data_IF_682506979096
#
_entry.id   IF_682506979096
#
_cell.length_a   1.000
_cell.length_b   1.000
_cell.length_c   1.000
_cell.angle_alpha   90.00
_cell.angle_beta   90.00
_cell.angle_gamma   90.00
#
_symmetry.space_group_name_H-M   'P 1'
#
loop_
_entity.id
_entity.type
_entity.pdbx_description
1 polymer ?
#
# COMPACT_ATOMS: atom_id res chain seq x y z
N UNK A 1 31.29 -55.44 43.17
CA UNK A 1 31.37 -56.70 41.95
C UNK A 1 31.91 -55.97 40.99
N UNK A 2 32.93 -56.14 40.32
CA UNK A 2 33.47 -57.58 39.56
C UNK A 2 32.46 -57.19 38.26
N UNK A 3 32.95 -57.69 37.39
CA UNK A 3 34.73 -57.55 36.29
C UNK A 3 34.44 -57.32 35.30
N UNK A 4 35.49 -56.51 34.59
CA UNK A 4 36.72 -57.23 33.75
C UNK A 4 36.63 -57.91 32.75
N UNK A 5 37.28 -57.89 31.69
CA UNK A 5 37.96 -58.32 31.04
C UNK A 5 37.95 -57.44 29.33
N UNK A 6 39.21 -57.14 28.67
CA UNK A 6 40.81 -57.35 28.67
C UNK A 6 40.75 -58.19 27.52
N UNK A 7 41.56 -58.03 26.31
CA UNK A 7 41.94 -59.14 25.26
C UNK A 7 42.55 -57.89 24.18
N UNK A 8 43.85 -57.60 23.98
CA UNK A 8 45.18 -58.12 23.81
C UNK A 8 45.64 -58.77 22.65
N UNK A 9 46.10 -58.07 21.99
CA UNK A 9 47.25 -59.13 21.17
C UNK A 9 47.37 -59.42 19.62
N UNK A 10 47.99 -59.06 18.80
CA UNK A 10 48.93 -59.93 17.84
C UNK A 10 49.38 -58.40 16.60
N UNK A 11 50.32 -57.96 16.14
CA UNK A 11 51.27 -57.90 15.77
C UNK A 11 52.41 -58.10 14.72
N UNK A 12 52.80 -57.67 13.97
CA UNK A 12 53.66 -58.87 12.50
C UNK A 12 52.74 -57.83 10.90
N UNK A 13 53.69 -57.29 10.43
CA UNK A 13 55.07 -57.15 10.11
C UNK A 13 55.24 -56.26 9.07
N UNK A 14 56.11 -55.57 9.27
CA UNK A 14 56.83 -54.89 8.00
C UNK A 14 57.83 -55.53 7.02
N UNK A 15 56.96 -55.28 5.47
CA UNK A 15 58.24 -55.56 4.45
C UNK A 15 58.53 -54.25 3.96
N UNK A 16 60.10 -53.54 3.89
CA UNK A 16 60.60 -52.39 3.02
C UNK A 16 60.35 -53.02 1.60
N UNK A 17 60.16 -52.13 0.49
CA UNK A 17 60.59 -52.47 -0.70
C UNK A 17 60.84 -50.67 -1.13
N UNK A 18 62.63 -50.59 -1.02
CA UNK A 18 62.66 -49.87 -2.00
C UNK A 18 62.96 -49.69 -3.33
N UNK A 19 62.44 -48.81 -4.13
CA UNK A 19 62.10 -49.05 -5.32
C UNK A 19 63.06 -47.75 -6.02
N UNK A 20 63.87 -48.59 -6.83
CA UNK A 20 65.29 -47.40 -7.28
C UNK A 20 64.49 -46.63 -8.58
N UNK A 21 64.17 -45.50 -8.77
CA UNK A 21 64.29 -45.24 -10.45
C UNK A 21 65.18 -44.43 -11.20
N UNK A 22 65.38 -44.67 -12.18
CA UNK A 22 66.64 -44.47 -13.17
C UNK A 22 66.77 -43.07 -13.14
N UNK A 23 67.72 -42.62 -12.98
CA UNK A 23 68.55 -40.64 -13.92
C UNK A 23 67.93 -40.42 -15.02
N UNK A 24 66.64 -39.69 -15.37
CA UNK A 24 66.08 -39.11 -16.81
C UNK A 24 67.44 -37.62 -16.78
N UNK A 25 67.91 -37.74 -18.01
CA UNK A 25 68.10 -36.62 -18.38
C UNK A 25 67.67 -35.30 -18.13
N UNK A 26 68.16 -34.24 -17.62
CA UNK A 26 67.98 -33.03 -17.39
C UNK A 26 68.53 -32.10 -18.81
N UNK A 27 67.53 -31.86 -19.95
CA UNK A 27 67.84 -31.06 -20.58
C UNK A 27 67.16 -29.70 -20.26
N UNK A 28 67.91 -28.93 -20.36
CA UNK A 28 67.18 -27.30 -20.01
C UNK A 28 66.28 -27.04 -20.70
N UNK A 29 65.38 -26.74 -20.00
CA UNK A 29 63.97 -25.69 -20.68
C UNK A 29 63.93 -24.28 -20.25
N UNK A 30 64.10 -23.55 -21.06
CA UNK A 30 64.28 -22.20 -21.48
C UNK A 30 62.93 -21.55 -20.36
N UNK A 31 63.11 -20.67 -19.47
CA UNK A 31 61.78 -20.54 -18.43
C UNK A 31 60.68 -19.75 -18.66
N UNK A 32 60.57 -19.64 -20.43
CA UNK A 32 59.38 -19.25 -21.12
C UNK A 32 58.27 -20.22 -21.22
N UNK A 33 58.87 -21.52 -21.47
CA UNK A 33 58.14 -22.90 -21.97
C UNK A 33 56.87 -23.81 -20.71
N UNK A 34 57.07 -22.68 -19.75
CA UNK A 34 56.06 -23.55 -18.33
C UNK A 34 54.50 -22.77 -19.23
N UNK A 35 53.82 -23.27 -19.65
CA UNK A 35 52.57 -23.20 -19.90
C UNK A 35 51.92 -23.28 -18.42
N UNK A 36 51.39 -21.72 -17.51
CA UNK A 36 50.48 -22.10 -16.49
C UNK A 36 49.37 -22.88 -16.23
N UNK A 37 49.49 -23.82 -15.98
CA UNK A 37 48.09 -25.01 -15.89
C UNK A 37 46.99 -24.16 -15.09
N UNK A 38 45.93 -24.02 -15.44
CA UNK A 38 44.93 -23.45 -14.52
C UNK A 38 44.82 -23.67 -13.22
N UNK A 39 44.87 -22.77 -12.06
CA UNK A 39 45.14 -23.23 -11.03
C UNK A 39 43.88 -23.36 -10.75
N UNK A 40 43.26 -24.96 -9.83
CA UNK A 40 41.49 -24.94 -9.39
C UNK A 40 41.28 -24.09 -8.70
N UNK A 41 40.10 -23.20 -8.71
CA UNK A 41 39.54 -22.58 -7.53
C UNK A 41 39.41 -23.61 -6.52
N UNK A 42 39.22 -23.09 -5.10
CA UNK A 42 39.01 -23.84 -3.94
C UNK A 42 37.45 -23.85 -4.19
N UNK A 43 36.53 -25.51 -4.14
CA UNK A 43 36.25 -25.40 -4.41
C UNK A 43 35.11 -25.25 -3.11
N UNK A 44 34.42 -24.18 -3.19
CA UNK A 44 33.70 -23.35 -1.93
C UNK A 44 32.39 -24.49 -1.95
N UNK A 45 32.29 -24.85 -0.18
CA UNK A 45 31.14 -25.55 -0.02
C UNK A 45 29.47 -25.56 -0.88
N UNK A 46 29.30 -26.19 -1.62
CA UNK A 46 27.37 -26.01 -2.11
C UNK A 46 26.68 -25.55 -1.27
N UNK A 47 26.15 -24.61 -1.73
CA UNK A 47 24.88 -23.47 -0.33
C UNK A 47 24.24 -24.62 -0.53
N UNK A 48 23.87 -25.22 0.49
CA UNK A 48 23.20 -26.55 0.97
C UNK A 48 21.57 -25.49 1.02
N UNK A 49 20.47 -25.23 0.68
CA UNK A 49 19.60 -24.88 1.03
C UNK A 49 18.65 -26.09 1.26
N UNK A 50 18.00 -25.76 2.66
CA UNK A 50 17.22 -26.67 3.03
C UNK A 50 15.91 -26.73 2.55
N UNK A 51 15.04 -27.87 1.64
CA UNK A 51 14.10 -28.12 1.34
C UNK A 51 12.96 -27.22 1.69
N UNK A 52 12.34 -26.24 0.19
CA UNK A 52 11.51 -25.32 0.88
C UNK A 52 12.06 -23.53 1.10
N UNK A 53 12.95 -23.74 0.96
CA UNK A 53 13.77 -22.16 1.24
C UNK A 53 13.99 -21.26 0.14
N UNK A 54 13.31 -20.66 -0.83
CA UNK A 54 13.66 -19.91 -2.26
C UNK A 54 14.47 -18.70 -1.56
N UNK A 55 15.75 -18.42 -2.01
CA UNK A 55 16.90 -17.59 -1.90
C UNK A 55 16.69 -16.82 -3.48
N UNK A 56 16.17 -15.59 -3.54
CA UNK A 56 15.83 -14.29 -4.32
C UNK A 56 16.97 -13.37 -4.12
N UNK A 57 17.86 -12.50 -4.92
CA UNK A 57 18.62 -11.82 -5.00
C UNK A 57 18.04 -10.34 -5.35
N UNK A 58 18.26 -9.17 -4.89
CA UNK A 58 17.96 -7.98 -4.71
C UNK A 58 19.60 -7.21 -5.74
N UNK A 59 18.57 -6.60 -6.98
CA UNK A 59 20.27 -5.92 -7.63
C UNK A 59 19.14 -4.01 -7.56
N UNK A 60 20.38 -3.24 -7.41
CA UNK A 60 20.42 -2.10 -7.69
C UNK A 60 20.48 -1.69 -8.61
N UNK A 61 20.24 -0.23 -9.09
CA UNK A 61 20.80 0.72 -10.19
C UNK A 61 21.36 1.24 -9.76
N UNK A 62 22.17 1.88 -8.77
CA UNK A 62 23.27 2.24 -8.42
C UNK A 62 24.86 1.51 -8.88
N UNK A 63 25.25 3.03 -9.61
CA UNK A 63 26.46 2.30 -9.87
C UNK A 63 27.77 3.20 -9.15
N UNK A 64 28.68 2.56 -9.22
CA UNK A 64 29.62 3.36 -8.21
C UNK A 64 31.02 3.71 -9.34
N UNK A 65 32.17 4.29 -8.86
CA UNK A 65 33.28 4.15 -10.03
C UNK A 65 34.31 3.45 -9.48
N UNK A 66 34.22 3.21 -8.23
CA UNK A 66 35.49 2.53 -7.63
C UNK A 66 34.32 1.03 -6.55
N UNK A 67 35.12 -0.23 -6.21
CA UNK A 67 34.60 -0.67 -5.42
C UNK A 67 34.76 -0.68 -3.94
N UNK A 68 35.51 0.73 -3.21
CA UNK A 68 35.32 0.79 -2.23
C UNK A 68 34.10 1.73 -2.10
N UNK A 69 33.34 2.22 -2.84
CA UNK A 69 32.40 2.66 -2.30
C UNK A 69 30.86 2.18 -2.66
N UNK A 70 30.73 1.03 -3.54
CA UNK A 70 30.12 -0.18 -3.32
C UNK A 70 29.94 -0.72 -2.39
N UNK A 71 31.28 -1.63 -1.60
CA UNK A 71 31.01 -2.16 -0.20
C UNK A 71 30.54 -1.76 0.20
N UNK A 72 30.56 -0.25 1.17
CA UNK A 72 30.09 0.50 2.43
C UNK A 72 28.22 0.37 1.39
N UNK A 73 28.04 1.05 0.55
CA UNK A 73 26.82 1.31 0.12
C UNK A 73 26.31 -0.36 -0.20
N UNK A 74 26.34 -1.07 -0.02
CA UNK A 74 25.93 -2.39 -0.34
C UNK A 74 25.74 -2.88 1.35
N UNK A 75 26.63 -3.02 2.12
CA UNK A 75 26.35 -2.68 4.10
C UNK A 75 25.21 -2.12 4.16
N UNK A 76 25.38 -1.00 4.08
CA UNK A 76 24.12 -0.15 4.01
C UNK A 76 22.48 -0.71 3.70
N UNK A 77 22.59 -1.41 2.40
CA UNK A 77 21.36 -1.68 1.93
C UNK A 77 21.01 -2.94 2.78
N UNK A 78 22.04 -3.87 2.88
CA UNK A 78 22.14 -5.18 4.22
C UNK A 78 21.57 -4.75 5.61
N UNK A 79 21.91 -3.70 5.80
CA UNK A 79 21.52 -3.18 7.15
C UNK A 79 19.74 -2.99 6.87
N UNK A 80 19.36 -2.09 6.24
CA UNK A 80 18.42 -1.42 6.00
C UNK A 80 17.11 -2.53 5.59
N UNK A 81 17.79 -3.61 4.93
CA UNK A 81 16.53 -4.72 5.01
C UNK A 81 16.96 -5.37 6.23
N UNK A 82 17.72 -5.88 6.69
CA UNK A 82 17.41 -6.29 7.99
C UNK A 82 16.55 -5.90 9.30
N UNK A 83 16.63 -4.08 9.15
CA UNK A 83 16.07 -3.32 9.65
C UNK A 83 14.39 -3.89 9.14
N UNK A 84 14.35 -3.70 8.24
CA UNK A 84 13.02 -4.30 7.35
C UNK A 84 12.11 -5.67 7.92
N UNK A 85 13.41 -6.22 8.18
CA UNK A 85 13.01 -7.41 8.88
C UNK A 85 12.78 -8.95 7.69
N UNK A 86 13.37 -8.31 6.95
CA UNK A 86 14.17 -9.37 5.37
C UNK A 86 15.25 -9.95 5.90
N UNK A 87 15.44 -11.39 5.51
CA UNK A 87 16.64 -11.95 5.99
C UNK A 87 17.41 -12.21 5.55
N UNK A 88 19.10 -11.41 4.73
CA UNK A 88 20.27 -11.70 4.05
C UNK A 88 20.97 -12.71 4.51
N UNK A 89 21.16 -13.43 3.18
CA UNK A 89 22.24 -13.93 3.42
C UNK A 89 23.75 -14.16 3.02
N UNK A 90 23.72 -12.36 2.56
CA UNK A 90 25.20 -11.67 2.86
C UNK A 90 24.75 -11.13 0.84
N UNK A 91 25.84 -10.13 0.63
CA UNK A 91 25.90 -9.66 -0.64
C UNK A 91 27.17 -9.51 -1.29
N UNK A 92 27.33 -9.42 -2.68
CA UNK A 92 28.41 -9.14 -3.36
C UNK A 92 28.53 -7.93 -4.31
N UNK A 93 29.91 -7.63 -4.71
CA UNK A 93 30.04 -6.30 -5.43
C UNK A 93 29.91 -6.95 -6.88
N UNK A 94 29.52 -6.30 -7.94
CA UNK A 94 29.61 -7.00 -9.44
C UNK A 94 30.28 -5.68 -10.27
N UNK A 95 30.67 -6.01 -10.67
CA UNK A 95 31.46 -5.30 -11.97
C UNK A 95 30.59 -5.05 -13.09
N UNK A 96 30.34 -3.76 -13.25
CA UNK A 96 29.41 -3.23 -14.76
C UNK A 96 30.34 -2.04 -15.73
N UNK A 97 30.75 -2.66 -16.56
CA UNK A 97 31.37 -2.35 -17.59
C UNK A 97 33.09 -1.49 -17.02
N UNK A 98 32.86 -0.12 -16.49
CA UNK A 98 33.94 0.83 -16.06
C UNK A 98 33.63 1.02 -14.96
N UNK A 99 31.66 0.42 -14.24
CA UNK A 99 31.53 0.87 -12.71
C UNK A 99 31.52 -0.06 -12.08
N UNK A 100 31.04 -0.18 -11.02
CA UNK A 100 30.42 -1.12 -9.85
C UNK A 100 29.01 -0.89 -9.24
N UNK A 101 28.50 -2.24 -9.14
CA UNK A 101 27.51 -2.80 -8.70
C UNK A 101 27.38 -3.27 -7.46
N UNK A 102 26.04 -3.90 -6.95
CA UNK A 102 26.25 -5.21 -5.89
C UNK A 102 24.62 -5.85 -5.87
N UNK A 103 25.09 -7.32 -5.42
CA UNK A 103 23.45 -8.25 -5.38
C UNK A 103 23.79 -8.35 -4.18
N UNK A 104 22.59 -8.68 -3.42
CA UNK A 104 22.31 -8.82 -2.09
C UNK A 104 21.69 -9.76 -2.00
N UNK A 105 21.66 -11.41 -1.65
CA UNK A 105 20.96 -12.36 -1.75
C UNK A 105 19.91 -12.54 -0.59
N UNK A 106 18.81 -12.85 -0.24
CA UNK A 106 17.80 -12.82 0.74
C UNK A 106 16.96 -14.21 0.62
N UNK A 107 16.16 -14.29 1.68
CA UNK A 107 14.90 -15.41 2.19
C UNK A 107 13.96 -14.50 1.18
N UNK A 108 12.99 -15.10 0.53
CA UNK A 108 12.18 -14.32 -0.23
C UNK A 108 11.12 -14.39 0.41
N UNK A 109 10.83 -14.99 1.72
CA UNK A 109 9.46 -15.22 2.76
C UNK A 109 10.14 -14.91 3.71
N UNK A 110 8.82 -14.12 4.65
CA UNK A 110 9.17 -14.38 6.28
C UNK A 110 7.62 -15.42 6.80
N UNK A 111 8.12 -15.37 8.73
CA UNK A 111 7.29 -16.03 9.16
C UNK A 111 5.35 -15.27 9.56
N UNK A 112 4.66 -16.19 9.35
CA UNK A 112 3.36 -15.56 9.62
C UNK A 112 3.25 -14.49 10.54
N UNK A 113 3.54 -14.35 11.73
CA UNK A 113 3.80 -13.83 12.92
C UNK A 113 4.62 -12.58 13.16
N UNK A 114 5.46 -12.73 11.90
CA UNK A 114 6.69 -11.51 11.72
C UNK A 114 5.88 -10.28 11.82
N UNK A 115 6.39 -9.29 13.03
CA UNK A 115 5.75 -8.02 12.70
C UNK A 115 6.33 -7.19 11.43
N UNK A 116 7.22 -7.48 11.22
CA UNK A 116 8.20 -6.70 9.45
C UNK A 116 8.26 -7.59 8.83
N UNK A 117 8.58 -7.83 6.89
CA UNK A 117 8.16 -6.20 6.78
C UNK A 117 6.38 -6.26 6.79
N UNK A 118 6.03 -5.30 7.18
CA UNK A 118 4.49 -4.60 7.39
C UNK A 118 3.54 -5.21 5.96
N UNK A 119 2.00 -5.47 6.15
CA UNK A 119 1.26 -5.74 5.19
C UNK A 119 0.36 -4.24 4.81
N UNK A 120 1.09 -3.77 4.09
CA UNK A 120 0.63 -2.36 3.56
C UNK A 120 0.15 -2.48 2.23
N UNK A 121 -0.42 -1.71 1.52
CA UNK A 121 -0.95 -1.55 0.11
C UNK A 121 -0.60 0.27 -0.38
N UNK A 122 -0.12 0.76 -1.13
CA UNK A 122 -0.14 2.34 -1.82
C UNK A 122 -1.10 2.38 -2.20
N UNK A 123 -2.10 3.31 -2.26
CA UNK A 123 -3.25 3.65 -3.32
C UNK A 123 -2.98 4.62 -3.45
N UNK A 124 -3.63 5.60 -4.65
CA UNK A 124 -3.77 7.22 -5.11
C UNK A 124 -5.06 6.75 -4.93
N UNK A 125 -5.49 8.06 -3.85
CA UNK A 125 -7.11 8.66 -3.99
C UNK A 125 -7.26 9.27 -5.52
N UNK A 126 -7.75 9.59 -6.29
CA UNK A 126 -7.93 11.11 -7.13
C UNK A 126 -9.75 11.45 -6.42
N UNK A 127 -9.93 12.88 -7.11
CA UNK A 127 -11.08 13.00 -6.70
C UNK A 127 -11.71 12.87 -7.74
N UNK A 128 -12.85 12.85 -7.88
CA UNK A 128 -13.82 13.06 -8.91
C UNK A 128 -14.32 14.55 -9.28
N UNK A 129 -13.99 14.96 -8.41
CA UNK A 129 -13.87 16.51 -8.88
C UNK A 129 -13.23 17.74 -9.49
N UNK A 130 -13.80 18.56 -10.32
CA UNK A 130 -13.35 19.39 -10.84
C UNK A 130 -13.12 20.94 -10.42
N UNK A 131 -12.45 21.63 -10.83
CA UNK A 131 -12.13 23.13 -10.00
C UNK A 131 -11.56 24.22 -10.53
N UNK A 132 -12.34 25.02 -10.78
CA UNK A 132 -11.87 26.23 -11.68
C UNK A 132 -10.38 26.72 -11.10
N UNK A 133 -10.50 26.89 -9.95
CA UNK A 133 -9.78 27.91 -8.90
C UNK A 133 -8.97 27.07 -8.31
N UNK A 134 -7.72 27.12 -8.46
CA UNK A 134 -6.67 25.94 -7.77
C UNK A 134 -6.29 26.06 -6.57
N UNK A 135 -7.10 27.39 -5.68
CA UNK A 135 -6.82 27.59 -4.23
C UNK A 135 -7.93 26.65 -4.28
N UNK A 136 -9.12 26.81 -4.72
CA UNK A 136 -10.47 25.49 -4.29
C UNK A 136 -10.06 24.03 -4.01
N UNK A 137 -9.60 24.42 -5.23
CA UNK A 137 -8.70 22.58 -5.03
C UNK A 137 -8.11 22.42 -4.10
N UNK A 138 -6.78 23.04 -3.62
CA UNK A 138 -6.09 22.96 -2.73
C UNK A 138 -6.67 22.82 -1.39
N UNK A 139 -7.72 23.75 -1.07
CA UNK A 139 -8.27 23.56 0.19
C UNK A 139 -9.25 22.56 0.03
N UNK A 140 -9.83 21.66 -0.61
CA UNK A 140 -10.25 20.43 -0.94
C UNK A 140 -9.07 19.48 -0.39
N UNK A 141 -8.16 19.44 -1.07
CA UNK A 141 -7.04 18.41 -0.73
C UNK A 141 -6.64 18.90 0.45
N UNK A 142 -6.09 19.64 1.06
CA UNK A 142 -5.94 19.80 2.53
C UNK A 142 -6.99 19.52 3.46
N UNK A 143 -8.28 19.52 3.18
CA UNK A 143 -8.98 18.71 3.87
C UNK A 143 -9.55 17.58 3.72
N UNK A 144 -9.26 16.80 2.18
CA UNK A 144 -9.12 15.43 2.22
C UNK A 144 -8.16 14.74 2.80
N UNK A 145 -6.96 15.40 2.72
CA UNK A 145 -5.73 14.58 3.21
C UNK A 145 -5.56 14.37 5.12
N UNK A 146 -6.75 15.58 5.16
CA UNK A 146 -6.85 15.51 6.71
C UNK A 146 -7.48 14.22 6.63
N UNK A 147 -8.93 14.17 6.81
CA UNK A 147 -9.90 13.40 6.54
C UNK A 147 -9.00 11.96 6.72
N UNK A 148 -8.20 11.55 5.46
CA UNK A 148 -7.34 10.41 5.50
C UNK A 148 -6.57 10.01 7.25
N UNK A 149 -6.08 11.05 7.33
CA UNK A 149 -5.24 11.27 8.53
C UNK A 149 -5.72 10.99 9.78
N UNK A 150 -7.30 11.54 9.76
CA UNK A 150 -7.86 11.29 10.72
C UNK A 150 -8.48 9.33 10.91
N UNK A 151 -8.81 9.00 9.72
CA UNK A 151 -8.96 7.60 9.59
C UNK A 151 -7.79 6.85 10.25
N UNK A 152 -6.71 7.62 10.65
CA UNK A 152 -5.60 6.72 10.85
C UNK A 152 -4.81 5.80 9.66
N UNK A 153 -5.27 6.42 8.45
CA UNK A 153 -4.34 6.44 7.16
C UNK A 153 -3.55 7.15 7.04
N UNK A 154 -1.78 6.39 6.87
CA UNK A 154 -0.64 7.43 6.46
C UNK A 154 -0.77 7.97 5.32
N UNK A 155 -0.94 9.53 5.46
CA UNK A 155 -0.43 10.22 3.49
C UNK A 155 0.77 10.61 3.64
N UNK A 156 1.34 9.52 2.06
CA UNK A 156 2.57 10.03 1.81
C UNK A 156 2.40 11.57 1.26
N UNK A 157 1.59 11.57 0.64
CA UNK A 157 1.93 12.87 -0.85
C UNK A 157 0.19 13.17 -1.12
N UNK A 158 0.36 14.63 -1.33
CA UNK A 158 -1.25 14.78 -2.39
C UNK A 158 -0.79 16.15 -3.00
N UNK A 159 -1.49 16.59 -4.32
CA UNK A 159 -1.23 16.82 -5.63
C UNK A 159 -2.04 17.41 -6.18
N UNK A 160 -1.70 18.12 -6.78
CA UNK A 160 -2.56 18.76 -7.88
C UNK A 160 -2.01 18.45 -8.79
N UNK A 161 -3.22 17.95 -9.80
CA UNK A 161 -3.18 17.39 -11.42
C UNK A 161 -4.67 18.01 -12.04
N UNK A 162 -3.96 18.24 -13.98
CA UNK A 162 -4.54 19.19 -14.68
C UNK A 162 -5.89 18.00 -15.07
N UNK A 163 -7.13 18.27 -15.17
CA UNK A 163 -7.94 17.80 -15.51
C UNK A 163 -9.27 18.42 -16.12
N UNK A 164 -8.67 18.61 -17.90
CA UNK A 164 -9.23 19.29 -18.66
C UNK A 164 -8.41 20.62 -18.78
N UNK A 165 -9.51 21.68 -18.43
CA UNK A 165 -9.20 23.03 -18.30
C UNK A 165 -9.24 23.28 -17.02
N UNK A 166 -9.41 22.34 -15.93
CA UNK A 166 -10.05 23.04 -14.51
C UNK A 166 -8.76 21.89 -13.91
N UNK A 167 -8.56 22.07 -12.68
CA UNK A 167 -7.73 21.92 -11.20
C UNK A 167 -8.54 20.22 -10.69
N UNK A 168 -7.62 19.26 -10.81
CA UNK A 168 -8.33 17.97 -9.86
C UNK A 168 -6.77 17.74 -8.68
N UNK A 169 -7.19 16.95 -7.62
CA UNK A 169 -6.25 16.76 -6.56
C UNK A 169 -6.03 15.20 -6.54
N UNK A 170 -4.67 14.69 -6.07
CA UNK A 170 -4.59 13.23 -5.60
C UNK A 170 -4.33 13.32 -4.26
N UNK A 171 -4.81 12.20 -3.94
CA UNK A 171 -3.65 11.36 -2.27
C UNK A 171 -3.12 10.46 -2.44
N UNK A 172 -1.93 10.26 -2.42
CA UNK A 172 -1.37 9.07 -2.02
C UNK A 172 -1.10 8.48 -0.61
N UNK A 173 -2.08 7.37 -0.47
CA UNK A 173 -1.87 6.61 1.34
C UNK A 173 -1.44 5.65 1.11
N UNK A 174 -1.03 5.16 2.19
CA UNK A 174 -0.96 3.57 3.06
C UNK A 174 -2.28 2.85 3.65
N UNK A 175 -2.64 2.10 3.02
CA UNK A 175 -3.74 1.50 3.43
C UNK A 175 -3.38 -0.07 3.82
N UNK A 176 -3.87 -0.57 5.15
CA UNK A 176 -2.96 -2.24 6.18
C UNK A 176 -4.06 -3.21 5.03
N UNK A 177 -3.11 -3.81 4.05
CA UNK A 177 -3.47 -5.28 3.43
C UNK A 177 -3.39 -6.18 4.73
N UNK A 178 -4.67 -6.69 5.08
CA UNK A 178 -5.60 -8.33 5.60
C UNK A 178 -5.12 -9.07 5.28
N UNK A 179 -4.27 -9.57 5.70
CA UNK A 179 -3.71 -10.75 4.73
C UNK A 179 -4.38 -12.54 5.49
N UNK A 180 -5.05 -13.09 5.09
CA UNK A 180 -4.98 -14.29 5.83
C UNK A 180 -4.05 -15.29 6.36
N UNK A 181 -4.46 -15.35 7.32
CA UNK A 181 -3.17 -16.17 7.82
C UNK A 181 -2.85 -16.84 7.67
N UNK A 182 -1.34 -17.26 7.30
CA UNK A 182 -0.78 -18.36 6.60
C UNK A 182 0.95 -18.50 7.17
N UNK A 183 1.39 -19.46 6.70
CA UNK A 183 2.94 -20.03 7.61
C UNK A 183 4.07 -19.11 7.56
N UNK A 184 3.98 -18.67 5.95
CA UNK A 184 4.92 -18.03 5.60
C UNK A 184 4.08 -16.69 4.94
N UNK A 185 4.56 -15.03 4.43
CA UNK A 185 4.14 -14.86 3.86
C UNK A 185 5.43 -14.08 2.95
N UNK A 186 5.00 -13.91 1.39
CA UNK A 186 6.09 -13.42 0.17
C UNK A 186 6.61 -12.02 0.62
N UNK A 187 7.98 -11.69 0.58
CA UNK A 187 8.50 -10.15 0.49
C UNK A 187 8.24 -9.83 -0.50
N UNK A 188 7.99 -8.47 -0.84
CA UNK A 188 8.04 -7.91 -2.40
C UNK A 188 8.29 -6.67 -2.15
N UNK A 189 9.05 -6.15 -2.88
CA UNK A 189 10.10 -4.87 -3.38
C UNK A 189 8.78 -4.32 -3.96
N UNK A 190 8.41 -2.78 -3.47
CA UNK A 190 7.70 -1.65 -4.20
C UNK A 190 8.53 -0.62 -4.13
N UNK A 191 8.30 0.09 -5.14
CA UNK A 191 8.72 1.58 -5.33
C UNK A 191 7.11 2.75 -5.19
N UNK A 192 7.97 4.13 -4.56
CA UNK A 192 6.64 4.67 -4.59
C UNK A 192 7.48 6.08 -5.02
N UNK A 193 6.82 7.29 -5.76
CA UNK A 193 7.35 8.09 -6.80
C UNK A 193 6.23 8.92 -6.23
N UNK A 194 6.98 10.36 -5.40
CA UNK A 194 6.33 11.29 -5.41
C UNK A 194 7.33 12.36 -5.24
N UNK A 195 6.01 13.86 -5.54
CA UNK A 195 6.89 15.12 -5.42
C UNK A 195 6.95 15.52 -6.44
N UNK A 196 7.11 16.97 -7.01
CA UNK A 196 7.36 17.31 -8.13
C UNK A 196 8.36 18.76 -7.46
N UNK A 197 9.26 18.72 -8.51
CA UNK A 197 10.72 19.55 -8.48
C UNK A 197 11.26 20.02 -9.29
N UNK A 198 11.69 21.01 -9.91
CA UNK A 198 11.89 21.79 -10.78
C UNK A 198 14.44 21.14 -11.47
N UNK A 199 14.48 20.83 -9.73
CA UNK A 199 15.63 20.75 -10.04
C UNK A 199 16.39 19.32 -9.15
N UNK A 200 16.77 18.59 -10.29
CA UNK A 200 17.04 17.39 -9.46
C UNK A 200 17.81 17.54 -7.66
N UNK A 201 18.69 18.55 -7.55
CA UNK A 201 19.58 18.97 -6.73
C UNK A 201 18.13 19.07 -5.38
N UNK A 202 17.20 19.54 -5.71
CA UNK A 202 15.89 19.83 -4.81
C UNK A 202 15.21 18.64 -4.23
N UNK A 203 15.16 17.54 -5.52
CA UNK A 203 14.35 16.48 -4.91
C UNK A 203 15.43 15.45 -4.29
N UNK A 204 17.10 15.50 -4.62
CA UNK A 204 17.88 14.60 -3.51
C UNK A 204 17.97 15.29 -2.11
N UNK A 205 17.59 16.44 -2.05
CA UNK A 205 17.68 17.34 -0.42
C UNK A 205 16.60 16.84 0.05
N UNK A 206 15.23 16.28 -0.85
CA UNK A 206 14.07 15.96 -0.03
C UNK A 206 13.97 14.54 0.32
N UNK A 207 14.62 13.81 -0.07
CA UNK A 207 14.84 12.32 0.29
C UNK A 207 14.72 12.10 1.61
N UNK A 208 15.60 12.85 2.70
CA UNK A 208 15.50 11.96 3.98
C UNK A 208 14.12 12.58 4.20
N UNK A 209 13.22 13.41 4.06
CA UNK A 209 12.30 13.80 4.42
C UNK A 209 11.02 12.69 4.07
N UNK A 210 11.01 12.22 2.75
CA UNK A 210 10.12 10.79 2.44
C UNK A 210 10.34 9.54 2.69
N UNK A 211 12.05 9.84 3.55
CA UNK A 211 12.31 8.57 4.11
C UNK A 211 11.58 8.43 5.27
N UNK A 212 11.32 9.96 5.76
CA UNK A 212 11.12 9.73 7.49
C UNK A 212 9.27 9.87 7.57
N UNK A 213 8.71 10.11 6.45
CA UNK A 213 7.22 9.49 6.40
C UNK A 213 6.86 8.12 6.09
N UNK A 214 7.67 7.89 5.54
CA UNK A 214 8.06 6.16 5.40
C UNK A 214 8.07 5.35 6.79
N UNK A 215 8.88 5.79 7.48
CA UNK A 215 9.47 5.07 8.70
C UNK A 215 8.31 5.87 10.08
N UNK A 216 7.74 7.07 9.60
CA UNK A 216 6.67 7.37 10.48
C UNK A 216 5.11 6.30 10.49
N UNK A 217 5.07 6.43 9.26
CA UNK A 217 4.05 5.27 8.80
C UNK A 217 4.19 3.76 9.38
N UNK A 218 5.17 3.51 9.52
CA UNK A 218 5.84 1.91 10.14
C UNK A 218 6.46 0.90 8.34
N UNK A 219 6.29 1.91 8.12
CA UNK A 219 7.21 1.23 6.48
C UNK A 219 7.96 1.02 6.80
N UNK A 220 9.44 0.51 6.77
CA UNK A 220 10.55 0.78 6.53
C UNK A 220 11.41 0.56 4.86
N UNK A 221 11.44 2.24 4.65
CA UNK A 221 11.80 2.43 3.46
C UNK A 221 13.47 1.59 3.38
N UNK A 222 13.70 0.88 2.34
CA UNK A 222 14.90 0.39 2.16
C UNK A 222 16.10 1.13 1.36
N UNK A 223 15.74 2.32 0.24
CA UNK A 223 15.98 3.16 -0.34
C UNK A 223 15.30 4.45 -0.59
N UNK A 224 16.11 5.60 -0.99
CA UNK A 224 15.38 6.57 -1.07
C UNK A 224 16.44 7.48 -2.58
N UNK A 225 16.08 8.11 -3.56
CA UNK A 225 16.82 8.58 -4.45
C UNK A 225 15.80 9.36 -5.31
N UNK A 226 16.66 10.80 -6.08
CA UNK A 226 16.00 11.89 -6.86
C UNK A 226 15.81 10.83 -8.15
N UNK A 227 14.83 10.77 -8.86
CA UNK A 227 14.36 10.85 -10.33
C UNK A 227 13.87 11.66 -11.10
N UNK A 228 13.93 11.42 -12.68
CA UNK A 228 13.94 12.34 -13.27
C UNK A 228 12.03 12.07 -13.71
N UNK A 229 10.74 12.77 -13.87
CA UNK A 229 9.46 12.63 -14.13
C UNK A 229 8.91 13.46 -15.12
N UNK A 230 9.32 13.33 -16.29
CA UNK A 230 8.87 13.99 -17.34
C UNK A 230 9.88 15.23 -17.09
N UNK A 231 9.34 16.70 -17.44
CA UNK A 231 10.23 18.44 -17.20
C UNK A 231 10.91 18.36 -16.00
N UNK A 232 10.13 17.47 -14.83
CA UNK A 232 10.52 17.90 -13.26
C UNK A 232 11.27 16.57 -13.34
N UNK A 233 11.39 16.46 -11.47
CA UNK A 233 12.25 15.29 -11.08
C UNK A 233 11.45 15.07 -9.96
N UNK A 234 11.26 13.52 -9.60
CA UNK A 234 10.72 13.53 -8.08
C UNK A 234 11.30 12.84 -6.90
N UNK A 235 11.18 12.34 -6.33
CA UNK A 235 11.53 11.58 -5.09
C UNK A 235 11.20 9.88 -5.38
N UNK A 236 11.80 9.34 -5.80
CA UNK A 236 11.36 7.49 -5.97
C UNK A 236 12.27 6.80 -4.47
N UNK A 237 11.22 6.28 -3.50
CA UNK A 237 11.42 5.38 -2.22
C UNK A 237 11.07 4.15 -2.27
N UNK A 238 11.57 3.43 -2.39
CA UNK A 238 12.03 1.95 -2.40
C UNK A 238 11.74 1.22 -1.07
N UNK A 239 11.31 0.35 -1.19
CA UNK A 239 10.23 -0.16 0.37
C UNK A 239 10.14 -1.24 -0.01
N UNK A 240 9.72 -2.11 1.43
CA UNK A 240 9.59 -4.00 1.35
C UNK A 240 8.23 -4.05 2.67
N UNK A 241 7.15 -4.78 2.12
CA UNK A 241 6.01 -5.58 2.40
C UNK A 241 5.78 -7.05 2.33
N UNK A 242 5.55 -7.46 3.12
CA UNK A 242 4.74 -8.63 3.00
C UNK A 242 3.55 -8.77 2.09
N UNK A 243 3.40 -10.13 1.37
CA UNK A 243 2.02 -10.11 0.77
C UNK A 243 1.87 -11.41 0.83
N UNK A 244 0.32 -11.89 1.15
CA UNK A 244 0.27 -13.19 0.26
C UNK A 244 0.04 -13.52 -0.72
N UNK A 245 -0.86 -14.97 -0.71
CA UNK A 245 -1.00 -15.17 -2.34
C UNK A 245 -2.13 -15.00 -2.90
N UNK A 246 -2.83 -14.33 -1.80
CA UNK A 246 -4.39 -14.29 -2.45
C UNK A 246 -4.29 -12.69 -2.48
N UNK A 247 -5.61 -12.42 -3.95
CA UNK A 247 -5.36 -10.76 -4.35
C UNK A 247 -5.86 -9.85 -2.77
N UNK A 248 -5.24 -8.50 -2.95
CA UNK A 248 -5.01 -7.44 -1.95
C UNK A 248 -6.57 -7.53 -1.23
N UNK A 249 -6.26 -7.12 -0.27
CA UNK A 249 -7.20 -6.96 1.29
C UNK A 249 -7.57 -5.27 1.64
N UNK A 250 -7.51 -4.48 1.22
CA UNK A 250 -7.19 -3.48 1.94
C UNK A 250 -8.30 -2.94 2.95
N UNK A 251 -7.89 -2.60 3.91
CA UNK A 251 -8.97 -2.42 5.47
C UNK A 251 -9.89 -1.56 4.94
N UNK A 252 -9.52 -0.06 4.00
CA UNK A 252 -10.44 1.02 3.76
C UNK A 252 -10.53 0.89 2.11
N UNK A 253 -11.40 0.96 1.79
CA UNK A 253 -12.09 1.32 0.40
C UNK A 253 -13.00 2.93 0.52
N UNK A 254 -12.77 3.64 -0.82
CA UNK A 254 -14.06 4.77 -1.25
C UNK A 254 -14.90 4.24 -2.16
N UNK A 255 -16.12 4.45 -1.09
CA UNK A 255 -17.52 4.49 -1.41
C UNK A 255 -18.18 5.56 -2.09
N UNK A 256 -18.93 5.89 -3.08
CA UNK A 256 -19.70 7.08 -3.52
C UNK A 256 -20.52 7.15 -3.31
N UNK A 257 -21.81 7.87 -2.47
CA UNK A 257 -22.92 8.49 -2.34
C UNK A 257 -23.39 9.07 -3.11
N UNK A 258 -24.34 9.03 -4.06
CA UNK A 258 -25.12 9.97 -5.02
C UNK A 258 -25.90 10.41 -4.56
N UNK A 259 -26.33 11.57 -4.37
CA UNK A 259 -27.42 12.44 -4.05
C UNK A 259 -28.47 12.50 -4.47
N UNK A 260 -29.60 12.10 -3.86
CA UNK A 260 -31.39 12.24 -4.60
C UNK A 260 -31.44 13.52 -4.97
N UNK A 261 -31.17 14.49 -4.43
CA UNK A 261 -31.32 16.22 -4.24
C UNK A 261 -30.79 16.39 -5.85
N UNK A 262 -31.79 17.34 -6.87
CA UNK A 262 -31.57 17.63 -7.81
C UNK A 262 -31.99 19.34 -7.74
N UNK A 263 -31.00 20.07 -8.69
CA UNK A 263 -31.07 21.49 -8.40
C UNK A 263 -30.94 22.28 -10.20
N UNK A 264 -31.74 23.00 -10.05
CA UNK A 264 -31.55 23.43 -11.16
C UNK A 264 -30.21 24.25 -11.93
N UNK A 265 -29.72 24.84 -10.72
CA UNK A 265 -28.42 25.14 -10.85
C UNK A 265 -27.44 24.82 -10.42
N UNK A 266 -25.80 24.89 -10.86
CA UNK A 266 -24.54 23.92 -10.46
C UNK A 266 -24.54 24.65 -9.22
N UNK A 267 -24.62 25.98 -8.79
CA UNK A 267 -23.84 26.55 -7.61
C UNK A 267 -25.15 26.14 -6.36
N UNK A 268 -26.20 25.25 -6.46
CA UNK A 268 -27.42 25.15 -5.73
C UNK A 268 -26.56 23.77 -5.20
N UNK A 269 -26.07 23.13 -5.83
CA UNK A 269 -25.53 21.77 -5.99
C UNK A 269 -24.14 21.76 -5.40
N UNK A 270 -23.80 22.58 -5.97
CA UNK A 270 -22.03 22.91 -5.62
C UNK A 270 -22.19 22.97 -4.22
N UNK A 271 -23.27 24.19 -3.48
CA UNK A 271 -23.39 24.64 -2.32
C UNK A 271 -23.80 23.47 -1.35
N UNK A 272 -24.55 22.62 -1.80
CA UNK A 272 -25.21 21.41 -1.36
C UNK A 272 -24.61 20.26 -0.60
N UNK A 273 -23.99 20.09 -1.48
CA UNK A 273 -22.59 19.21 -1.56
C UNK A 273 -21.52 19.69 -0.38
N UNK A 274 -21.30 21.03 -0.60
CA UNK A 274 -20.33 21.43 0.84
C UNK A 274 -20.74 21.51 2.32
N UNK A 275 -22.51 21.65 1.95
CA UNK A 275 -23.73 20.94 3.46
C UNK A 275 -23.31 19.60 3.37
N UNK A 276 -23.05 18.52 2.59
CA UNK A 276 -23.27 17.21 3.23
C UNK A 276 -21.66 16.96 3.87
N UNK A 277 -20.37 17.38 2.82
CA UNK A 277 -19.52 16.78 3.93
C UNK A 277 -19.32 16.57 5.31
N UNK A 278 -19.43 17.87 6.46
CA UNK A 278 -20.05 17.57 7.78
C UNK A 278 -20.82 16.92 8.22
N UNK A 279 -21.66 16.90 7.52
CA UNK A 279 -23.00 15.67 7.62
C UNK A 279 -22.28 13.82 7.66
N UNK A 280 -21.23 13.54 6.70
CA UNK A 280 -20.82 12.55 6.59
C UNK A 280 -19.58 12.23 7.96
N UNK A 281 -18.99 13.28 8.60
CA UNK A 281 -18.33 13.39 9.38
C UNK A 281 -18.66 12.80 10.78
N UNK A 282 -19.76 13.79 10.96
CA UNK A 282 -20.14 13.42 12.28
C UNK A 282 -20.77 12.25 12.04
N UNK A 283 -21.23 11.33 11.27
CA UNK A 283 -21.48 10.18 11.37
C UNK A 283 -20.73 9.22 11.80
N UNK A 284 -19.16 9.71 11.77
CA UNK A 284 -18.30 9.07 11.88
C UNK A 284 -17.29 7.96 10.82
N UNK A 285 -18.05 8.72 9.48
CA UNK A 285 -17.29 8.69 8.22
C UNK A 285 -16.92 9.61 7.82
N UNK A 286 -14.94 9.85 7.22
CA UNK A 286 -14.69 10.57 6.27
C UNK A 286 -14.96 10.97 5.34
N UNK A 287 -15.44 12.07 4.91
CA UNK A 287 -15.90 12.27 4.00
C UNK A 287 -14.45 12.85 2.99
N UNK A 288 -14.63 12.68 1.25
CA UNK A 288 -13.31 12.38 1.27
C UNK A 288 -12.88 13.73 -0.23
N UNK A 289 -14.31 13.83 -0.70
CA UNK A 289 -14.72 15.09 -1.68
C UNK A 289 -16.30 14.82 -2.13
N UNK A 290 -16.80 16.09 -2.49
CA UNK A 290 -17.90 16.89 -3.15
C UNK A 290 -17.36 16.78 -4.54
N UNK A 291 -18.59 16.33 -4.79
CA UNK A 291 -18.53 15.84 -6.53
C UNK A 291 -19.75 16.15 -7.29
N UNK A 292 -19.97 17.52 -7.98
CA UNK A 292 -20.93 18.07 -9.18
C UNK A 292 -21.04 17.17 -9.95
N UNK A 293 -22.17 16.48 -9.77
CA UNK A 293 -23.03 15.51 -11.37
C UNK A 293 -24.47 16.39 -12.13
N UNK A 294 -23.76 16.78 -13.47
CA UNK A 294 -25.24 16.86 -14.52
C UNK A 294 -25.94 15.61 -14.14
N UNK A 295 -26.94 15.80 -14.43
CA UNK A 295 -28.61 15.26 -14.31
C UNK A 295 -29.64 15.55 -15.46
N UNK A 296 -29.73 15.41 -16.46
CA UNK A 296 -30.53 15.66 -17.55
C UNK A 296 -30.14 17.23 -17.91
N UNK A 297 -30.87 18.22 -17.40
CA UNK A 297 -30.86 19.54 -17.25
C UNK A 297 -30.91 19.88 -16.00
N UNK A 298 -30.57 19.54 -15.27
CA UNK A 298 -30.67 20.12 -13.61
C UNK A 298 -29.12 19.58 -13.37
N UNK A 299 -28.68 19.38 -11.75
CA UNK A 299 -27.45 19.37 -11.12
C UNK A 299 -27.71 18.53 -10.12
N UNK A 300 -27.20 17.29 -9.89
CA UNK A 300 -26.57 17.01 -7.94
C UNK A 300 -25.49 16.50 -7.69
N UNK A 301 -25.08 15.92 -6.60
CA UNK A 301 -23.71 15.70 -5.91
C UNK A 301 -23.67 14.41 -5.91
N UNK A 302 -22.14 14.20 -5.67
CA UNK A 302 -21.84 12.88 -4.98
C UNK A 302 -20.90 13.18 -3.82
N UNK A 303 -21.16 12.22 -2.77
CA UNK A 303 -19.78 12.91 -1.96
C UNK A 303 -19.11 10.98 -1.71
N UNK A 304 -17.70 11.28 -1.98
CA UNK A 304 -16.66 10.13 -1.69
C UNK A 304 -16.39 10.34 -0.40
N UNK A 305 -16.37 8.88 0.18
CA UNK A 305 -15.99 8.87 1.54
C UNK A 305 -14.96 7.12 1.96
N UNK A 306 -14.31 7.26 2.95
CA UNK A 306 -14.16 6.26 3.54
C UNK A 306 -15.01 5.24 4.02
N UNK A 307 -14.68 4.06 3.95
CA UNK A 307 -15.65 2.72 4.36
C UNK A 307 -14.46 1.59 4.67
N UNK A 308 -14.53 0.98 5.99
CA UNK A 308 -14.05 0.37 6.31
C UNK A 308 -14.61 -1.23 5.87
N UNK A 309 -13.29 -2.06 4.96
CA UNK A 309 -13.73 -3.04 4.82
C UNK A 309 -14.28 -4.33 5.71
N UNK A 310 -14.86 -4.99 5.69
CA UNK A 310 -15.19 -6.21 7.03
C UNK A 310 -14.85 -7.52 5.68
N UNK A 311 -14.28 -8.18 6.09
CA UNK A 311 -13.98 -9.44 5.03
C UNK A 311 -14.47 -10.72 6.00
N UNK A 312 -15.51 -11.67 5.53
CA UNK A 312 -16.04 -12.90 6.19
C UNK A 312 -16.12 -13.71 4.72
N UNK A 313 -16.33 -14.77 5.45
CA UNK A 313 -16.78 -16.14 4.46
C UNK A 313 -17.05 -15.90 3.42
N UNK A 314 -18.07 -15.04 2.82
CA UNK A 314 -19.68 -14.73 1.95
C UNK A 314 -18.78 -13.37 0.73
N UNK A 315 -17.54 -13.23 1.28
CA UNK A 315 -17.32 -11.89 0.87
C UNK A 315 -17.04 -10.93 1.33
N UNK A 316 -16.81 -9.35 1.04
CA UNK A 316 -16.48 -8.19 1.77
C UNK A 316 -17.78 -7.17 2.02
N UNK A 317 -17.89 -7.06 3.05
CA UNK A 317 -18.99 -6.50 3.52
C UNK A 317 -18.71 -4.35 3.91
N UNK A 318 -18.75 -3.72 3.57
CA UNK A 318 -18.68 -2.31 4.45
C UNK A 318 -18.99 -2.19 5.58
N UNK A 319 -18.26 -1.62 6.13
CA UNK A 319 -18.64 -1.19 7.51
C UNK A 319 -19.93 -0.12 8.34
N UNK A 320 -19.71 0.62 6.90
CA UNK A 320 -21.06 1.25 6.85
C UNK A 320 -21.69 1.05 5.52
N UNK A 321 -22.81 1.67 5.43
CA UNK A 321 -23.72 1.68 4.22
C UNK A 321 -24.36 2.48 4.16
N UNK A 322 -25.09 3.43 3.19
CA UNK A 322 -25.79 4.41 3.31
C UNK A 322 -27.12 3.56 2.79
N UNK A 323 -28.21 3.52 3.30
CA UNK A 323 -29.61 2.87 3.39
C UNK A 323 -30.81 4.20 2.69
N UNK A 324 -31.88 3.98 2.24
CA UNK A 324 -32.85 4.91 1.78
C UNK A 324 -34.21 4.05 2.78
N UNK A 325 -34.56 4.87 3.30
CA UNK A 325 -36.00 5.25 3.89
C UNK A 325 -36.76 5.86 2.85
N UNK A 326 -37.98 5.07 2.35
CA UNK A 326 -38.73 5.32 1.34
C UNK A 326 -40.37 5.76 2.32
N UNK A 327 -40.68 7.24 2.12
CA UNK A 327 -42.06 7.30 3.00
C UNK A 327 -43.15 6.42 1.96
N UNK A 328 -44.14 5.57 3.06
CA UNK A 328 -44.80 5.09 2.23
C UNK A 328 -46.58 6.00 1.84
N UNK A 329 -46.19 6.85 2.43
CA UNK A 329 -47.31 7.73 2.97
C UNK A 329 -47.13 9.03 1.50
N UNK A 330 -48.12 9.23 0.79
CA UNK A 330 -48.24 10.64 0.02
C UNK A 330 -48.96 11.59 0.59
N UNK A 331 -48.78 12.77 0.44
CA UNK A 331 -48.90 14.19 0.66
C UNK A 331 -50.08 15.12 -0.08
N UNK A 332 -51.17 15.72 -0.01
CA UNK A 332 -51.51 16.54 -1.36
C UNK A 332 -50.77 18.05 -1.53
N UNK A 333 -50.47 18.39 -0.44
CA UNK A 333 -49.47 19.74 -0.52
C UNK A 333 -47.75 19.31 -0.11
N UNK A 334 -46.86 20.10 -0.99
CA UNK A 334 -45.44 20.06 -0.92
C UNK A 334 -45.37 20.23 0.54
N UNK A 335 -45.82 21.61 1.37
CA UNK A 335 -45.50 22.14 2.43
C UNK A 335 -45.87 20.62 3.35
N UNK A 336 -46.59 20.03 3.18
CA UNK A 336 -47.36 19.20 4.53
C UNK A 336 -46.09 18.18 4.15
N UNK A 337 -45.49 17.56 3.18
CA UNK A 337 -44.79 16.20 3.03
C UNK A 337 -43.03 17.22 3.27
N UNK A 338 -43.16 18.34 3.37
CA UNK A 338 -41.55 19.22 3.85
C UNK A 338 -41.65 18.98 4.56
N UNK A 339 -43.00 18.96 5.85
CA UNK A 339 -42.48 19.01 7.44
C UNK A 339 -42.35 17.83 7.78
N UNK A 340 -43.28 16.77 7.03
CA UNK A 340 -43.07 15.24 7.81
C UNK A 340 -41.81 14.38 7.55
N UNK A 341 -41.05 15.35 6.05
CA UNK A 341 -39.84 14.80 6.07
C UNK A 341 -38.67 15.39 7.53
N UNK A 342 -39.30 16.61 7.29
CA UNK A 342 -38.42 17.18 8.73
C UNK A 342 -38.67 16.56 9.98
N UNK A 343 -39.89 15.99 10.68
CA UNK A 343 -40.09 15.65 11.50
C UNK A 343 -39.43 14.06 11.78
N UNK A 344 -39.51 13.49 10.13
CA UNK A 344 -38.61 12.22 10.03
C UNK A 344 -37.52 12.33 10.57
N UNK A 345 -36.60 13.62 9.91
CA UNK A 345 -35.38 13.08 9.79
C UNK A 345 -34.56 13.41 11.21
N UNK A 346 -34.92 14.49 11.71
CA UNK A 346 -35.22 14.48 13.23
C UNK A 346 -35.32 13.14 13.76
N UNK A 347 -36.43 12.36 13.71
CA UNK A 347 -36.57 11.17 14.33
C UNK A 347 -35.39 10.16 14.20
N UNK A 348 -34.63 10.10 12.96
CA UNK A 348 -33.81 9.06 12.34
C UNK A 348 -32.56 9.76 13.62
N UNK A 349 -32.26 11.15 13.16
CA UNK A 349 -30.73 11.57 14.02
C UNK A 349 -31.37 10.91 15.85
N UNK A 350 -32.18 11.70 15.55
CA UNK A 350 -32.61 10.85 17.40
C UNK A 350 -32.34 9.61 18.01
N UNK A 351 -32.57 9.06 16.85
CA UNK A 351 -32.64 7.22 16.90
C UNK A 351 -31.71 6.23 16.33
N UNK A 352 -29.89 8.03 16.63
CA UNK A 352 -28.56 7.16 16.11
C UNK A 352 -28.29 6.78 15.12
N UNK A 353 -29.55 7.40 13.70
CA UNK A 353 -29.30 6.93 11.96
C UNK A 353 -29.17 8.21 11.34
N UNK A 354 -27.93 8.66 11.41
CA UNK A 354 -27.42 9.77 10.72
C UNK A 354 -27.70 10.22 9.36
N UNK A 355 -28.74 10.70 8.85
CA UNK A 355 -28.94 11.31 7.95
C UNK A 355 -28.13 12.25 6.65
N UNK A 356 -27.98 11.61 5.57
CA UNK A 356 -26.70 12.14 4.83
C UNK A 356 -27.36 13.03 3.79
N UNK A 357 -28.53 12.19 3.24
CA UNK A 357 -29.35 13.26 2.26
C UNK A 357 -30.96 12.89 2.38
N UNK A 358 -31.51 13.88 1.56
CA UNK A 358 -32.77 13.78 1.42
C UNK A 358 -33.47 14.42 0.11
N UNK A 359 -34.75 14.08 0.10
CA UNK A 359 -35.90 13.87 -1.49
C UNK A 359 -36.86 14.15 -1.01
N UNK A 360 -37.69 15.25 -1.66
CA UNK A 360 -38.80 15.39 -1.53
C UNK A 360 -39.43 14.97 -3.32
N UNK A 361 -39.93 14.08 -3.67
CA UNK A 361 -40.66 13.90 -4.79
C UNK A 361 -42.16 13.44 -5.48
N UNK A 362 -42.85 13.71 -6.43
CA UNK A 362 -44.28 13.74 -6.65
C UNK A 362 -45.19 15.16 -7.55
N UNK A 363 -46.29 15.00 -7.66
CA UNK A 363 -46.80 15.98 -7.78
C UNK A 363 -48.07 16.40 -7.13
N UNK A 364 -48.45 17.67 -7.21
CA UNK A 364 -49.19 17.93 -6.75
C UNK A 364 -50.87 16.75 -6.39
N UNK A 365 -50.86 16.95 -5.24
CA UNK A 365 -51.93 15.13 -4.63
C UNK A 365 -51.29 14.51 -4.30
N UNK A 366 -49.82 14.34 -4.78
CA UNK A 366 -49.05 13.28 -4.49
C UNK A 366 -47.79 13.77 -4.17
N UNK A 367 -47.56 14.28 -3.01
CA UNK A 367 -45.99 13.76 -2.86
C UNK A 367 -45.57 12.82 -1.64
N UNK A 368 -44.83 12.79 -1.80
CA UNK A 368 -43.48 11.56 -1.20
C UNK A 368 -42.36 12.18 -0.60
N UNK A 369 -41.65 11.70 0.39
CA UNK A 369 -40.25 11.96 0.34
C UNK A 369 -39.21 10.55 0.57
N UNK A 370 -38.52 10.68 0.33
CA UNK A 370 -37.04 9.55 0.61
C UNK A 370 -35.69 10.08 1.43
N UNK A 371 -35.20 9.53 2.46
CA UNK A 371 -34.01 9.62 3.77
C UNK A 371 -32.94 9.09 3.36
N UNK A 372 -32.07 9.27 3.11
CA UNK A 372 -30.61 8.48 3.00
C UNK A 372 -29.67 8.60 4.13
N UNK A 373 -29.74 7.33 4.95
CA UNK A 373 -29.30 7.49 6.27
C UNK A 373 -27.94 6.55 6.13
N UNK A 374 -26.83 6.54 6.65
CA UNK A 374 -25.75 6.10 7.46
C UNK A 374 -25.73 4.72 8.40
N UNK A 375 -26.11 3.20 7.90
CA UNK A 375 -26.46 2.01 8.48
C UNK A 375 -24.96 1.69 8.95
N UNK A 376 -24.48 1.08 10.21
CA UNK A 376 -23.50 0.84 10.36
C UNK A 376 -23.30 -0.98 10.44
N UNK A 377 -22.66 -1.68 9.79
CA UNK A 377 -22.79 -3.17 9.97
C UNK A 377 -22.58 -3.56 11.43
N UNK A 378 -23.91 -4.56 11.34
CA UNK A 378 -23.71 -5.27 12.80
C UNK A 378 -24.75 -4.44 13.84
N UNK A 379 -25.21 -3.02 13.28
CA UNK A 379 -26.27 -2.01 14.11
C UNK A 379 -27.47 -2.77 13.27
N UNK A 380 -28.38 -3.53 14.36
CA UNK A 380 -29.36 -3.98 14.09
C UNK A 380 -30.53 -2.48 13.39
N UNK A 381 -31.09 -2.11 11.98
CA UNK A 381 -31.45 -1.40 11.21
C UNK A 381 -32.90 -1.80 12.39
N UNK A 382 -33.81 -0.36 12.64
CA UNK A 382 -34.94 -0.69 12.96
C UNK A 382 -35.69 -1.53 12.19
N UNK A 383 -36.05 -2.77 13.23
CA UNK A 383 -37.06 -3.89 12.67
C UNK A 383 -38.66 -2.83 12.47
N UNK A 384 -38.60 -2.60 11.34
CA UNK A 384 -40.03 -2.17 10.89
C UNK A 384 -40.98 -3.59 10.95
N UNK A 385 -42.34 -3.27 11.24
CA UNK A 385 -43.02 -3.79 11.70
C UNK A 385 -43.23 -4.34 9.96
N UNK A 386 -43.79 -5.44 9.76
CA UNK A 386 -44.21 -5.96 8.23
C UNK A 386 -45.20 -5.32 7.65
N UNK A 387 -45.26 -4.68 6.21
CA UNK A 387 -46.66 -4.07 5.98
C UNK A 387 -48.03 -4.91 6.03
N UNK A 388 -48.76 -3.99 6.48
CA UNK A 388 -50.42 -4.26 6.81
C UNK A 388 -50.72 -5.62 5.31
N UNK A 389 -50.61 -6.82 5.56
CA UNK A 389 -51.05 -7.30 4.91
C UNK A 389 -52.72 -7.05 4.41
N UNK A 390 -52.91 -6.65 3.49
CA UNK A 390 -54.56 -6.32 3.03
C UNK A 390 -55.14 -7.25 2.31
#
# INVERSE_FOLDING_TARGET
MLKRTSFLSLLYALALSAQTLPAAELADIAADDIRKAPVAAPSFPSAVTPPGVTIASYTTDEEFTFESEAVPAMNARINALKAAGVTTLGGRVVELGNDYSFVIDYLSTVKGNAALPPAVLLETYKNGAAYWLEREAEEAMKACAANFRAAKLPVLGSYLYEAGNDNAFAVDYLVKNLLRPAQEYDVKFQSYTGGKFTFESEAEKAVPSYLALFKQAGVPAIRGKAVASGRDYAVQVEYVVKTGKSAPRPQYSVARYAARETFTFDKEALAASKTALPKFASAGVPPLSAVLRPEGRDYSYSVDYLVGNIYQQGGVIPSVAIETYQAPETYTFDSEAKKALAEKVAAFNAGGLPVVGSALSGELGSYTYAIDYIAKAGAQGPVFPPPPQY
#
